data_IF_085107210591
#
_entry.id   IF_085107210591
#
_cell.length_a   1.000
_cell.length_b   1.000
_cell.length_c   1.000
_cell.angle_alpha   90.00
_cell.angle_beta   90.00
_cell.angle_gamma   90.00
#
_symmetry.space_group_name_H-M   'P 1'
#
loop_
_entity.id
_entity.type
_entity.pdbx_description
1 polymer ?
#
# COMPACT_ATOMS: atom_id res chain seq x y z
N UNK A 1 8.84 -4.38 17.82
CA UNK A 1 9.55 -3.07 17.67
C UNK A 1 7.91 -2.36 16.16
N UNK A 2 7.82 -1.62 16.33
CA UNK A 2 6.61 -1.06 15.43
C UNK A 2 6.84 0.17 14.63
N UNK A 3 8.71 0.26 14.52
CA UNK A 3 8.83 1.07 13.45
C UNK A 3 9.39 0.71 12.19
N UNK A 4 9.16 1.15 10.76
CA UNK A 4 9.75 0.83 9.98
C UNK A 4 10.30 2.21 9.27
N UNK A 5 11.93 2.27 9.49
CA UNK A 5 11.91 3.58 8.34
C UNK A 5 11.84 2.99 7.07
N UNK A 6 11.93 4.29 6.10
CA UNK A 6 11.55 4.53 4.76
C UNK A 6 12.86 4.97 4.21
N UNK A 7 13.57 4.65 3.55
CA UNK A 7 14.49 5.72 2.68
C UNK A 7 14.12 5.92 1.40
N UNK A 8 13.90 7.40 0.93
CA UNK A 8 13.53 7.57 -0.32
C UNK A 8 14.60 7.51 -1.35
N UNK A 9 14.83 7.29 -2.67
CA UNK A 9 16.22 6.93 -3.49
C UNK A 9 15.60 7.10 -4.56
N UNK A 10 15.95 7.92 -5.22
CA UNK A 10 16.36 8.10 -6.90
C UNK A 10 17.31 7.78 -7.71
N UNK A 11 17.46 6.62 -8.17
CA UNK A 11 18.48 5.97 -8.93
C UNK A 11 18.11 6.33 -10.45
N UNK A 12 18.97 6.77 -11.28
CA UNK A 12 18.74 6.88 -13.05
C UNK A 12 18.77 5.65 -13.69
N UNK A 13 19.46 4.62 -13.42
CA UNK A 13 19.54 3.39 -13.87
C UNK A 13 18.52 2.49 -13.85
N UNK A 14 18.09 2.55 -12.65
CA UNK A 14 16.94 1.91 -12.33
C UNK A 14 15.14 2.13 -13.08
N UNK A 15 15.44 3.64 -12.91
CA UNK A 15 14.58 3.80 -13.58
C UNK A 15 14.42 3.65 -15.19
N UNK A 16 15.29 4.00 -16.00
CA UNK A 16 16.22 3.97 -17.00
C UNK A 16 15.89 2.02 -17.48
N UNK A 17 15.87 1.27 -16.73
CA UNK A 17 15.80 -0.06 -16.70
C UNK A 17 13.86 -0.26 -17.01
N UNK A 18 13.58 0.13 -15.86
CA UNK A 18 11.89 -0.09 -16.05
C UNK A 18 11.39 0.65 -16.94
N UNK A 19 11.59 2.03 -17.65
CA UNK A 19 11.21 2.46 -19.11
C UNK A 19 11.63 1.66 -20.55
N UNK A 20 12.92 0.87 -19.86
CA UNK A 20 13.39 0.49 -21.16
C UNK A 20 14.56 1.92 -22.21
N UNK A 21 14.24 2.45 -21.75
CA UNK A 21 15.01 3.71 -22.06
C UNK A 21 15.84 4.80 -21.70
N UNK A 22 16.30 5.67 -22.43
CA UNK A 22 17.57 7.05 -21.26
C UNK A 22 16.05 7.41 -21.43
N UNK A 23 16.30 8.18 -19.99
CA UNK A 23 15.81 9.64 -19.07
C UNK A 23 16.43 10.26 -20.01
N UNK A 24 16.08 11.89 -20.17
CA UNK A 24 16.76 13.38 -20.57
C UNK A 24 17.03 13.50 -19.38
N UNK A 25 18.32 14.78 -19.24
CA UNK A 25 18.60 15.24 -18.57
C UNK A 25 17.64 16.37 -17.21
N UNK A 26 16.48 17.15 -18.24
CA UNK A 26 15.38 18.00 -17.38
C UNK A 26 14.54 16.64 -16.46
N UNK A 27 14.71 15.39 -17.07
CA UNK A 27 13.43 14.77 -16.34
C UNK A 27 14.39 14.41 -15.07
N UNK A 28 15.92 13.64 -15.40
CA UNK A 28 16.91 13.24 -14.21
C UNK A 28 17.03 14.36 -13.31
N UNK A 29 17.14 15.85 -13.20
CA UNK A 29 17.20 16.38 -12.87
C UNK A 29 16.32 17.14 -11.87
N UNK A 30 14.85 16.65 -12.47
CA UNK A 30 13.64 17.25 -11.99
C UNK A 30 13.33 15.82 -10.63
N UNK A 31 13.50 14.63 -10.93
CA UNK A 31 13.11 13.48 -10.07
C UNK A 31 14.18 13.65 -8.74
N UNK A 32 15.52 14.21 -9.48
CA UNK A 32 16.65 14.00 -8.02
C UNK A 32 16.08 15.43 -6.59
N UNK A 33 15.07 15.35 -6.54
CA UNK A 33 14.81 16.41 -5.55
C UNK A 33 13.85 15.77 -4.67
N UNK A 34 13.02 14.91 -5.14
CA UNK A 34 11.85 13.97 -4.77
C UNK A 34 12.45 13.05 -3.47
N UNK A 35 13.58 12.77 -3.29
CA UNK A 35 13.90 11.80 -2.22
C UNK A 35 14.06 12.93 -1.15
N UNK A 36 14.37 14.21 -0.79
CA UNK A 36 13.57 15.48 0.42
C UNK A 36 12.82 15.54 0.14
N UNK A 37 12.04 15.88 -0.64
CA UNK A 37 10.77 16.35 -0.45
C UNK A 37 10.08 15.52 0.52
N UNK A 38 10.16 14.00 -0.01
CA UNK A 38 9.53 12.23 0.80
C UNK A 38 9.75 12.29 1.85
N UNK A 39 11.08 12.59 2.07
CA UNK A 39 11.03 12.52 3.47
C UNK A 39 10.87 13.38 4.47
N UNK A 40 10.63 14.68 3.94
CA UNK A 40 9.88 15.62 4.79
C UNK A 40 8.19 15.39 4.71
N UNK A 41 7.63 14.76 3.44
CA UNK A 41 6.30 14.46 3.64
C UNK A 41 6.25 13.14 5.16
N UNK A 42 7.09 12.23 4.79
CA UNK A 42 7.01 10.96 5.23
C UNK A 42 7.41 10.81 7.13
N UNK A 43 7.96 12.16 7.51
CA UNK A 43 8.72 12.29 8.51
C UNK A 43 7.96 12.64 9.78
N UNK A 44 6.44 12.90 8.93
CA UNK A 44 5.33 13.49 10.35
C UNK A 44 4.29 12.56 10.30
N UNK A 45 4.46 11.00 9.43
CA UNK A 45 3.81 10.20 9.38
C UNK A 45 4.66 8.90 10.29
N UNK A 46 5.99 8.63 9.81
CA UNK A 46 7.14 7.83 10.11
C UNK A 46 6.46 6.88 11.37
N UNK A 47 6.62 7.17 12.51
CA UNK A 47 5.85 6.54 13.13
C UNK A 47 4.31 6.66 13.70
N UNK A 48 3.81 6.75 12.76
CA UNK A 48 2.01 6.57 13.56
C UNK A 48 1.71 5.76 12.17
N UNK A 49 1.64 5.68 10.93
CA UNK A 49 1.20 4.84 9.85
C UNK A 49 1.77 3.65 10.15
N UNK A 50 2.95 3.19 9.87
CA UNK A 50 3.49 1.68 10.17
C UNK A 50 3.11 1.16 11.58
N UNK A 51 2.96 1.44 12.63
CA UNK A 51 1.99 1.33 14.08
C UNK A 51 0.85 0.98 13.45
N UNK A 52 0.34 1.82 13.50
CA UNK A 52 -1.40 1.82 12.83
C UNK A 52 -1.87 1.09 12.07
N UNK A 53 -1.08 0.28 10.81
CA UNK A 53 -1.36 -0.73 10.40
C UNK A 53 -0.90 -1.96 10.37
N UNK A 54 0.23 -2.60 11.85
CA UNK A 54 -0.20 -2.98 12.42
C UNK A 54 -0.81 -3.43 13.40
N UNK A 55 -1.40 -2.34 14.43
CA UNK A 55 -3.03 -2.29 15.36
C UNK A 55 -3.46 -2.66 13.99
N UNK A 56 -4.04 -2.15 12.73
CA UNK A 56 -5.22 -2.23 12.32
C UNK A 56 -5.28 -3.83 11.66
N UNK A 57 -4.22 -4.44 11.06
CA UNK A 57 -4.15 -5.51 10.38
C UNK A 57 -4.05 -6.86 11.47
N UNK A 58 -3.29 -6.66 12.68
CA UNK A 58 -2.55 -7.43 13.25
C UNK A 58 -1.63 -8.36 13.00
N UNK A 59 -1.23 -7.58 12.14
CA UNK A 59 0.34 -8.33 11.57
C UNK A 59 1.18 -7.24 11.79
N UNK A 60 2.97 -7.77 11.84
CA UNK A 60 3.67 -7.31 12.32
C UNK A 60 4.66 -6.98 10.94
N UNK A 61 5.25 -6.16 11.47
CA UNK A 61 6.55 -5.51 10.16
C UNK A 61 7.89 -6.56 10.76
N UNK A 62 8.30 -6.93 9.61
CA UNK A 62 9.37 -7.94 9.57
C UNK A 62 10.80 -7.30 9.21
N UNK A 63 10.64 -6.32 9.02
CA UNK A 63 11.80 -5.67 8.03
C UNK A 63 11.82 -4.21 9.34
N UNK A 64 13.05 -3.98 9.36
CA UNK A 64 13.65 -2.75 10.25
C UNK A 64 13.04 -1.69 9.81
N UNK A 65 13.85 -1.00 8.10
CA UNK A 65 14.01 -0.21 6.98
C UNK A 65 13.59 -1.07 5.67
N UNK A 66 13.32 -0.30 4.72
CA UNK A 66 12.71 -0.56 3.32
C UNK A 66 13.41 0.69 2.31
N UNK A 67 13.94 0.51 1.35
CA UNK A 67 14.32 1.05 0.52
C UNK A 67 13.21 1.59 -0.32
N UNK A 68 12.47 2.44 -0.73
CA UNK A 68 11.92 3.26 -1.76
C UNK A 68 12.40 4.47 -2.74
N UNK A 69 12.18 3.44 -3.93
CA UNK A 69 12.10 3.74 -5.04
C UNK A 69 11.81 5.14 -5.95
N UNK A 70 12.04 6.01 -6.45
CA UNK A 70 11.12 7.15 -6.98
C UNK A 70 11.19 6.63 -8.24
N UNK A 71 10.03 6.67 -9.30
CA UNK A 71 10.04 6.09 -10.34
C UNK A 71 9.29 6.84 -11.61
N UNK A 72 9.59 7.91 -11.18
CA UNK A 72 8.74 9.57 -11.70
C UNK A 72 7.20 9.20 -12.23
N UNK A 73 6.45 9.03 -13.67
CA UNK A 73 5.64 8.47 -14.18
C UNK A 73 5.11 6.91 -14.35
N UNK A 74 6.00 6.50 -13.73
CA UNK A 74 6.39 4.61 -14.25
C UNK A 74 4.86 4.58 -12.99
N UNK A 75 4.10 2.99 -13.27
CA UNK A 75 3.16 2.38 -11.98
C UNK A 75 4.19 2.24 -10.99
N UNK A 76 3.40 3.04 -9.64
CA UNK A 76 3.96 2.23 -8.56
C UNK A 76 4.16 0.84 -8.10
N UNK A 77 4.93 -0.11 -7.35
CA UNK A 77 4.63 -1.46 -7.30
C UNK A 77 5.22 -1.89 -5.58
N UNK A 78 4.81 -2.75 -5.15
CA UNK A 78 5.19 -3.06 -3.33
C UNK A 78 6.95 -3.96 -3.29
N UNK A 79 7.20 -4.27 -4.63
CA UNK A 79 8.49 -5.04 -4.39
C UNK A 79 9.08 -4.88 -5.60
N UNK A 80 10.57 -4.50 -5.37
CA UNK A 80 11.14 -3.51 -4.74
C UNK A 80 10.26 -2.21 -4.00
N UNK A 81 10.00 -1.98 -3.40
CA UNK A 81 9.34 -0.20 -2.94
C UNK A 81 9.65 0.45 -3.90
N UNK A 82 8.47 0.81 -4.92
CA UNK A 82 8.79 2.13 -5.67
C UNK A 82 7.39 2.68 -5.74
N UNK A 83 7.50 4.18 -5.50
CA UNK A 83 6.42 4.74 -6.14
C UNK A 83 6.16 5.76 -6.79
N UNK A 84 5.49 6.19 -8.06
CA UNK A 84 5.77 7.37 -8.96
C UNK A 84 5.50 8.46 -8.28
N UNK A 85 5.94 9.76 -8.42
CA UNK A 85 6.06 10.89 -8.22
C UNK A 85 5.13 11.75 -8.35
N UNK A 86 4.40 12.58 -6.97
CA UNK A 86 3.42 12.92 -6.75
C UNK A 86 4.10 14.25 -6.38
N UNK A 87 3.25 16.06 -6.79
CA UNK A 87 3.37 17.37 -6.31
C UNK A 87 3.02 17.26 -5.16
N UNK A 88 1.86 16.42 -4.65
CA UNK A 88 1.16 16.98 -3.17
C UNK A 88 1.46 16.07 -2.42
N UNK A 89 1.43 16.16 -1.30
CA UNK A 89 1.76 15.12 0.12
C UNK A 89 0.66 14.13 0.28
N UNK A 90 -0.52 14.21 -0.16
CA UNK A 90 -1.44 13.32 -0.05
C UNK A 90 -2.10 12.44 -1.08
N UNK A 91 -1.62 12.80 -2.94
CA UNK A 91 -1.67 11.59 -3.24
C UNK A 91 -0.42 10.63 -2.94
N UNK A 92 1.10 11.37 -2.64
CA UNK A 92 2.19 10.57 -2.40
C UNK A 92 1.44 9.70 -0.83
N UNK A 93 1.25 10.11 -0.04
CA UNK A 93 0.49 9.41 1.28
C UNK A 93 0.12 8.41 0.84
N UNK A 94 -1.26 8.53 0.56
CA UNK A 94 -2.04 7.31 0.00
C UNK A 94 -1.28 6.22 -1.05
N UNK A 95 -0.81 6.81 -1.94
CA UNK A 95 0.20 5.61 -2.81
C UNK A 95 1.14 5.00 -1.66
N UNK A 96 2.50 5.91 -1.19
CA UNK A 96 2.71 5.38 -0.16
C UNK A 96 2.21 4.12 0.78
N UNK A 97 1.11 4.45 1.19
CA UNK A 97 0.70 3.45 2.65
C UNK A 97 -0.27 2.37 1.81
N UNK A 98 -0.67 2.73 0.61
CA UNK A 98 -1.18 1.17 -0.52
C UNK A 98 -0.03 -0.03 -0.58
N UNK A 99 1.03 0.66 -0.85
CA UNK A 99 2.32 -0.38 -1.61
C UNK A 99 2.93 -1.17 -0.22
N UNK A 100 2.53 0.26 1.15
CA UNK A 100 3.56 -0.51 2.23
C UNK A 100 2.91 -1.72 2.48
N UNK A 101 1.34 -1.50 2.40
CA UNK A 101 0.23 -2.43 3.41
C UNK A 101 0.44 -3.87 2.39
N UNK A 102 0.57 -3.80 0.80
CA UNK A 102 0.69 -4.96 0.49
C UNK A 102 1.85 -5.66 0.91
N UNK A 103 3.24 -4.56 0.78
CA UNK A 103 4.68 -5.00 1.68
C UNK A 103 3.91 -6.15 3.21
N UNK A 104 3.42 -5.35 3.87
CA UNK A 104 2.99 -6.12 4.94
C UNK A 104 2.62 -7.12 5.32
N UNK A 105 1.68 -7.55 4.05
CA UNK A 105 0.70 -8.39 3.94
C UNK A 105 1.68 -9.64 3.71
N UNK A 106 2.06 -9.36 2.34
CA UNK A 106 3.62 -10.26 1.77
C UNK A 106 4.21 -10.57 2.80
N UNK A 107 4.68 -10.19 3.69
CA UNK A 107 5.72 -10.57 4.75
C UNK A 107 5.47 -11.49 5.44
N UNK A 108 4.29 -11.77 5.58
CA UNK A 108 3.11 -12.20 7.05
C UNK A 108 2.11 -13.11 5.63
N UNK A 109 2.73 -13.45 4.77
CA UNK A 109 1.61 -14.23 4.01
C UNK A 109 1.60 -15.51 4.64
N UNK A 110 2.45 -16.28 5.04
CA UNK A 110 2.70 -17.26 5.63
C UNK A 110 1.28 -17.70 7.17
N UNK A 111 0.95 -16.63 7.85
CA UNK A 111 -0.03 -16.44 8.68
C UNK A 111 -1.61 -16.23 8.28
N UNK A 112 -1.50 -16.40 7.02
CA UNK A 112 -3.23 -15.59 6.49
C UNK A 112 -3.75 -16.75 5.58
N UNK A 113 -3.62 -17.97 5.65
CA UNK A 113 -3.80 -19.08 5.09
C UNK A 113 -5.61 -19.76 4.91
N UNK A 114 -5.98 -19.51 6.10
CA UNK A 114 -7.27 -18.82 6.64
C UNK A 114 -8.20 -17.98 6.05
N UNK A 115 -7.28 -16.86 5.67
CA UNK A 115 -7.89 -15.59 5.54
C UNK A 115 -8.09 -15.79 3.86
N UNK A 116 -7.31 -15.94 3.02
CA UNK A 116 -7.31 -16.21 1.51
C UNK A 116 -7.83 -17.76 1.29
N UNK A 117 -8.02 -18.48 2.17
CA UNK A 117 -9.14 -19.50 1.89
C UNK A 117 -10.71 -19.48 1.99
N UNK A 118 -10.49 -18.81 2.64
CA UNK A 118 -12.22 -17.62 3.01
C UNK A 118 -12.25 -16.65 2.14
N UNK A 119 -11.59 -16.16 1.37
CA UNK A 119 -11.81 -15.05 0.21
C UNK A 119 -12.06 -15.65 -1.15
N UNK A 120 -11.11 -16.74 -1.48
CA UNK A 120 -11.14 -17.17 -2.21
C UNK A 120 -12.70 -18.00 -2.30
N UNK A 121 -13.19 -18.90 -1.49
CA UNK A 121 -14.45 -19.38 -1.45
C UNK A 121 -15.61 -18.19 -1.58
N UNK A 122 -15.42 -17.13 -0.84
CA UNK A 122 -16.42 -16.32 -0.94
C UNK A 122 -16.49 -15.35 -2.74
N UNK A 123 -15.43 -15.53 -3.36
CA UNK A 123 -15.23 -14.69 -4.35
C UNK A 123 -14.59 -15.80 -5.36
N UNK A 124 -14.82 -16.98 -5.83
CA UNK A 124 -14.14 -18.16 -6.37
C UNK A 124 -14.13 -17.24 -8.04
N UNK A 125 -15.08 -16.33 -8.58
CA UNK A 125 -14.78 -16.15 -9.55
C UNK A 125 -14.12 -14.79 -9.42
N UNK A 126 -13.49 -14.23 -8.61
CA UNK A 126 -12.33 -13.09 -8.61
C UNK A 126 -10.90 -13.12 -9.21
N UNK A 127 -10.13 -12.42 -9.74
CA UNK A 127 -8.87 -12.97 -10.43
C UNK A 127 -7.99 -12.41 -8.92
N UNK A 128 -6.71 -13.66 -8.90
CA UNK A 128 -5.66 -13.28 -8.10
C UNK A 128 -5.30 -11.70 -8.05
N UNK A 129 -5.18 -10.64 -9.05
CA UNK A 129 -5.18 -9.67 -8.71
C UNK A 129 -6.19 -8.39 -7.71
N UNK A 130 -7.24 -9.02 -7.84
CA UNK A 130 -8.75 -8.72 -7.19
C UNK A 130 -8.15 -9.35 -5.81
N UNK A 131 -7.87 -10.37 -5.53
CA UNK A 131 -8.17 -11.07 -3.80
C UNK A 131 -6.76 -10.03 -3.79
N UNK A 132 -5.81 -9.97 -4.20
CA UNK A 132 -4.52 -8.96 -3.34
C UNK A 132 -4.41 -7.78 -2.89
N UNK A 133 -5.79 -6.94 -3.99
CA UNK A 133 -6.50 -5.67 -3.21
C UNK A 133 -6.95 -5.76 -2.12
N UNK A 134 -8.07 -6.89 -2.25
CA UNK A 134 -8.72 -7.06 -0.79
C UNK A 134 -8.31 -6.36 0.54
N UNK A 135 -7.19 -6.75 0.88
CA UNK A 135 -7.16 -6.49 2.57
C UNK A 135 -6.11 -5.48 1.99
N UNK A 136 -5.23 -5.16 0.74
CA UNK A 136 -5.09 -3.76 0.94
C UNK A 136 -6.27 -2.56 1.08
N UNK A 137 -7.31 -2.89 0.65
CA UNK A 137 -8.21 -1.50 0.42
C UNK A 137 -8.46 -1.78 1.79
N UNK A 138 -9.29 -3.13 2.95
CA UNK A 138 -9.76 -3.01 3.63
C UNK A 138 -9.19 -2.31 5.08
N UNK A 139 -7.39 -2.35 5.09
CA UNK A 139 -6.63 -1.89 6.08
C UNK A 139 -6.68 -0.02 6.02
N UNK A 140 -6.50 -0.08 4.59
CA UNK A 140 -6.21 1.28 4.08
C UNK A 140 -7.76 2.02 4.17
N UNK A 141 -8.78 1.77 4.26
CA UNK A 141 -9.93 2.49 4.46
C UNK A 141 -10.02 2.45 5.80
N UNK A 142 -9.95 1.16 6.80
CA UNK A 142 -10.16 1.66 8.38
C UNK A 142 -8.91 2.69 8.58
N UNK A 143 -7.58 2.37 8.32
CA UNK A 143 -6.57 3.68 8.70
C UNK A 143 -7.40 4.94 8.59
N UNK A 144 -7.85 5.56 7.51
CA UNK A 144 -7.94 6.67 6.69
C UNK A 144 -9.32 7.24 7.66
N UNK A 145 -10.47 5.91 7.69
CA UNK A 145 -11.47 6.37 8.92
C UNK A 145 -11.19 6.37 10.38
N UNK A 146 -9.82 6.09 10.83
CA UNK A 146 -8.95 6.18 12.16
C UNK A 146 -8.72 7.25 12.20
N UNK A 147 -8.09 7.88 11.05
CA UNK A 147 -7.25 9.18 11.07
C UNK A 147 -8.36 10.73 10.79
N UNK A 148 -9.06 10.39 9.60
CA UNK A 148 -9.25 11.70 9.05
C UNK A 148 -11.21 11.66 8.96
N UNK A 149 -11.59 10.41 9.67
CA UNK A 149 -13.41 10.27 10.10
C UNK A 149 -14.28 9.19 8.95
N UNK A 150 -14.67 9.08 9.24
CA UNK A 150 -16.30 8.25 8.00
C UNK A 150 -16.24 9.28 6.54
N UNK A 151 -16.50 10.38 6.69
CA UNK A 151 -16.79 11.80 5.79
C UNK A 151 -15.50 12.09 5.33
N UNK A 152 -14.42 11.96 5.17
CA UNK A 152 -13.11 12.58 4.78
C UNK A 152 -12.79 12.93 3.67
N UNK A 153 -12.53 13.78 3.05
CA UNK A 153 -12.52 13.77 1.14
C UNK A 153 -11.22 13.10 1.43
N UNK A 154 -10.40 12.63 1.66
CA UNK A 154 -9.44 11.43 2.22
C UNK A 154 -9.49 10.29 1.27
N UNK A 155 -10.75 10.16 1.77
CA UNK A 155 -11.26 8.58 1.77
C UNK A 155 -11.96 8.51 0.18
N UNK A 156 -12.51 9.53 -0.10
CA UNK A 156 -13.11 9.46 -1.99
C UNK A 156 -11.71 9.12 -2.63
N UNK A 157 -10.61 10.21 -2.12
CA UNK A 157 -9.69 10.03 -2.85
C UNK A 157 -8.58 8.54 -2.89
N UNK A 158 -8.98 7.80 -2.28
CA UNK A 158 -7.84 6.45 -2.00
C UNK A 158 -9.35 5.27 -2.64
N UNK A 159 -10.71 5.67 -3.31
CA UNK A 159 -11.65 5.15 -3.90
C UNK A 159 -10.57 4.79 -5.45
N UNK A 160 -10.90 3.42 -5.92
CA UNK A 160 -10.65 2.99 -7.81
C UNK A 160 -11.98 4.06 -8.15
N UNK A 161 -11.09 5.05 -9.11
CA UNK A 161 -12.03 6.06 -9.70
C UNK A 161 -12.17 4.79 -11.18
N UNK A 162 -11.78 3.67 -11.81
CA UNK A 162 -12.74 3.22 -12.60
C UNK A 162 -13.43 2.15 -12.15
N UNK A 163 -14.80 1.52 -13.17
CA UNK A 163 -15.79 0.50 -12.58
C UNK A 163 -15.64 -0.52 -13.23
N UNK A 164 -14.53 -1.03 -13.74
CA UNK A 164 -14.09 -2.28 -14.39
C UNK A 164 -13.14 -2.80 -14.52
N UNK A 165 -12.10 -2.88 -13.21
CA UNK A 165 -11.13 -3.12 -13.31
C UNK A 165 -11.00 -4.10 -12.27
N UNK A 166 -9.58 -4.79 -11.96
CA UNK A 166 -9.85 -5.59 -10.56
C UNK A 166 -9.53 -4.70 -9.49
N UNK A 167 -9.40 -3.61 -9.08
CA UNK A 167 -8.96 -2.43 -8.12
C UNK A 167 -10.74 -2.36 -7.53
N UNK A 168 -11.75 -1.77 -8.69
CA UNK A 168 -12.48 -1.40 -8.39
C UNK A 168 -13.76 -2.50 -7.44
N UNK A 169 -13.25 -4.00 -8.09
CA UNK A 169 -14.25 -4.80 -7.54
C UNK A 169 -13.45 -5.32 -6.28
N UNK A 170 -11.88 -4.99 -6.11
CA UNK A 170 -11.78 -5.40 -4.96
C UNK A 170 -12.06 -4.28 -3.74
N UNK A 171 -12.41 -3.11 -3.93
CA UNK A 171 -12.75 -2.53 -3.56
C UNK A 171 -14.59 -2.38 -3.06
N UNK A 172 -15.56 -3.30 -4.32
CA UNK A 172 -16.92 -3.44 -3.92
C UNK A 172 -16.60 -4.75 -3.08
N UNK A 173 -15.90 -5.37 -3.29
CA UNK A 173 -15.77 -6.54 -2.07
C UNK A 173 -15.47 -6.40 -0.38
N UNK A 174 -14.85 -5.22 -0.31
CA UNK A 174 -14.75 -4.35 0.97
C UNK A 174 -15.86 -3.70 1.21
N UNK A 175 -16.67 -3.34 0.50
CA UNK A 175 -17.86 -2.57 0.60
C UNK A 175 -19.36 -3.78 1.32
N UNK A 176 -19.00 -4.73 0.35
CA UNK A 176 -20.17 -5.45 0.37
C UNK A 176 -19.55 -6.37 1.69
N UNK A 177 -18.34 -6.60 1.53
CA UNK A 177 -18.03 -8.09 3.27
C UNK A 177 -17.82 -7.23 4.17
N UNK A 178 -17.99 -5.49 4.50
CA UNK A 178 -17.08 -4.51 5.27
C UNK A 178 -15.80 -4.69 5.64
N UNK A 179 -15.15 -3.63 5.50
CA UNK A 179 -13.23 -3.94 5.87
C UNK A 179 -13.45 -4.62 7.40
N UNK A 180 -14.22 -4.44 8.07
CA UNK A 180 -14.45 -4.67 9.55
C UNK A 180 -14.27 -5.97 9.55
N UNK A 181 -15.02 -6.86 8.80
CA UNK A 181 -14.92 -8.36 9.10
C UNK A 181 -13.76 -8.97 8.03
N UNK A 182 -13.24 -8.41 7.30
CA UNK A 182 -12.20 -8.85 6.47
C UNK A 182 -11.04 -8.43 7.33
N UNK A 183 -11.22 -7.22 8.03
CA UNK A 183 -9.60 -7.67 9.14
C UNK A 183 -9.74 -8.56 10.30
N UNK A 184 -11.05 -8.52 10.88
CA UNK A 184 -11.14 -10.10 11.95
C UNK A 184 -10.81 -11.09 11.26
N UNK A 185 -11.38 -11.04 10.07
CA UNK A 185 -10.59 -12.67 9.38
C UNK A 185 -8.90 -12.44 8.95
N UNK A 186 -8.64 -11.41 8.63
CA UNK A 186 -7.09 -11.56 9.00
C UNK A 186 -6.39 -11.67 10.39
N UNK A 187 -7.19 -10.94 11.23
CA UNK A 187 -6.72 -11.22 12.32
C UNK A 187 -6.73 -12.94 12.99
N UNK A 188 -7.89 -13.38 12.68
CA UNK A 188 -8.44 -15.14 13.10
C UNK A 188 -7.36 -15.92 12.41
N UNK A 189 -7.26 -15.88 11.30
CA UNK A 189 -6.34 -16.96 10.73
C UNK A 189 -5.02 -17.20 10.94
N UNK A 190 -4.41 -15.57 12.15
CA UNK A 190 -3.31 -16.10 12.59
C UNK A 190 -3.22 -16.63 13.62
N UNK A 191 -3.79 -17.00 14.42
CA UNK A 191 -4.18 -17.68 15.62
C UNK A 191 -4.33 -19.19 15.16
N UNK A 192 -4.67 -19.74 14.23
CA UNK A 192 -4.93 -21.03 14.15
C UNK A 192 -3.23 -21.45 13.70
N UNK A 193 -2.21 -21.01 13.69
CA UNK A 193 -0.85 -21.10 13.91
C UNK A 193 -0.06 -20.76 14.95
N UNK A 194 -0.72 -20.15 15.72
CA UNK A 194 -0.03 -20.35 17.22
C UNK A 194 -0.42 -21.22 18.04
#
# INVERSE_FOLDING_TARGET
MDTLNIEFRYVRIYLEQLLGKKIDERLDAELRKYPEIYSSYWSKYSVKIPKKLSEISGLAWKEASVACYLVGKHRSFSDPLSITTYEKEGPFLDTLTHELIHRLVYQNQERLPGFWNWLKQKHPDATQLTLNHVPVFAVQKALYIDVFGENGAELQRIKPVSIKDDYSLAWEIVDKESYVEIIKMMKNSQSEQA
#
